data_IF_982551468078
#
_entry.id   IF_982551468078
#
_cell.length_a   1.000
_cell.length_b   1.000
_cell.length_c   1.000
_cell.angle_alpha   90.00
_cell.angle_beta   90.00
_cell.angle_gamma   90.00
#
_symmetry.space_group_name_H-M   'P 1'
#
loop_
_entity.id
_entity.type
_entity.pdbx_description
1 polymer ?
#
# COMPACT_ATOMS: atom_id res chain seq x y z
N UNK A 1 32.95 0.85 0.67
CA UNK A 1 31.64 2.29 0.12
C UNK A 1 30.48 1.56 0.62
N UNK A 2 30.05 1.97 1.80
CA UNK A 2 28.21 1.50 1.66
C UNK A 2 27.49 2.23 1.08
N UNK A 3 26.65 1.65 0.19
CA UNK A 3 25.64 2.46 -0.43
C UNK A 3 24.92 2.81 0.34
N UNK A 4 24.37 3.31 1.04
CA UNK A 4 23.37 4.26 1.85
C UNK A 4 22.31 4.48 0.73
N UNK A 5 21.84 3.76 0.59
CA UNK A 5 20.21 3.22 -0.63
C UNK A 5 19.22 3.68 0.13
N UNK A 6 19.27 4.91 0.80
CA UNK A 6 17.94 6.01 1.32
C UNK A 6 16.75 4.95 1.11
N UNK A 7 16.91 4.17 2.42
CA UNK A 7 15.66 3.38 2.64
C UNK A 7 14.11 4.04 2.55
N UNK A 8 13.96 4.53 1.43
CA UNK A 8 12.46 5.27 1.32
C UNK A 8 11.74 4.13 2.81
N UNK A 9 11.34 4.49 3.26
CA UNK A 9 10.57 4.00 4.29
C UNK A 9 9.31 3.40 3.36
N UNK A 10 9.44 2.10 2.97
CA UNK A 10 8.19 1.44 2.26
C UNK A 10 7.05 1.57 3.15
N UNK A 11 7.27 1.54 4.19
CA UNK A 11 6.01 1.44 5.38
C UNK A 11 5.41 3.02 4.81
N UNK A 12 5.92 3.97 4.39
CA UNK A 12 5.80 5.38 4.53
C UNK A 12 5.35 5.73 3.14
N UNK A 13 5.00 4.91 1.99
CA UNK A 13 4.78 5.72 0.80
C UNK A 13 3.39 4.98 0.44
N UNK A 14 2.43 5.76 0.77
CA UNK A 14 0.91 6.05 0.33
C UNK A 14 1.13 5.12 -1.48
N UNK A 15 1.56 6.27 -2.16
CA UNK A 15 1.22 5.45 -3.15
C UNK A 15 2.14 3.86 -3.73
N UNK A 16 3.00 3.12 -2.81
CA UNK A 16 3.23 1.78 -2.90
C UNK A 16 2.63 1.01 -2.66
N UNK A 17 1.31 1.55 -1.53
CA UNK A 17 -0.04 0.72 -1.19
C UNK A 17 -0.73 0.63 -1.92
N UNK A 18 -1.35 1.71 -2.42
CA UNK A 18 -2.28 1.54 -3.60
C UNK A 18 -1.81 0.86 -4.69
N UNK A 19 -0.81 0.81 -5.43
CA UNK A 19 -0.14 -0.11 -6.62
C UNK A 19 -0.20 -1.57 -5.87
N UNK A 20 -0.01 -1.88 -4.84
CA UNK A 20 0.09 -3.16 -4.04
C UNK A 20 -1.97 -3.35 -4.16
N UNK A 21 -2.70 -2.65 -3.86
CA UNK A 21 -4.50 -3.20 -3.62
C UNK A 21 -4.55 -3.05 -4.97
N UNK A 22 -4.33 -2.18 -6.01
CA UNK A 22 -4.94 -2.51 -7.63
C UNK A 22 -4.32 -3.35 -8.23
N UNK A 23 -3.06 -4.09 -8.43
CA UNK A 23 -2.59 -5.28 -8.37
C UNK A 23 -3.07 -6.53 -8.13
N UNK A 24 -3.62 -6.27 -6.61
CA UNK A 24 -4.51 -7.08 -6.38
C UNK A 24 -5.98 -7.48 -6.54
N UNK A 25 -6.27 -6.41 -6.62
CA UNK A 25 -7.72 -6.70 -7.92
C UNK A 25 -7.92 -7.14 -8.95
N UNK A 26 -6.62 -6.79 -9.97
CA UNK A 26 -6.85 -6.95 -11.12
C UNK A 26 -5.82 -8.69 -11.20
N UNK A 27 -5.57 -9.48 -9.76
CA UNK A 27 -5.14 -10.56 -10.00
C UNK A 27 -7.09 -11.59 -9.15
N UNK A 28 -7.85 -10.28 -8.39
CA UNK A 28 -8.39 -11.21 -8.17
C UNK A 28 -9.92 -11.23 -9.27
N UNK A 29 -9.88 -10.39 -10.35
CA UNK A 29 -10.55 -10.13 -11.69
C UNK A 29 -10.27 -11.70 -12.86
N UNK A 30 -8.67 -11.60 -12.26
CA UNK A 30 -8.63 -13.26 -13.03
C UNK A 30 -9.13 -14.31 -12.01
N UNK A 31 -9.30 -14.38 -11.16
CA UNK A 31 -9.70 -15.66 -10.35
C UNK A 31 -11.13 -16.55 -10.30
N UNK A 32 -11.53 -17.27 -10.87
CA UNK A 32 -12.36 -17.61 -10.97
C UNK A 32 -13.49 -18.11 -9.71
N UNK A 33 -12.64 -18.83 -9.01
CA UNK A 33 -13.02 -19.57 -7.41
C UNK A 33 -12.90 -17.72 -6.43
N UNK A 34 -14.59 -17.84 -6.66
CA UNK A 34 -15.24 -17.04 -5.75
C UNK A 34 -14.63 -17.22 -4.57
N UNK A 35 -14.23 -17.91 -3.76
CA UNK A 35 -13.63 -17.90 -1.89
C UNK A 35 -12.42 -17.36 -2.43
N UNK A 36 -11.11 -17.82 -3.31
CA UNK A 36 -10.42 -17.42 -3.15
C UNK A 36 -10.23 -15.57 -3.90
N UNK A 37 -11.20 -15.31 -4.57
CA UNK A 37 -11.66 -14.12 -5.29
C UNK A 37 -11.66 -12.91 -4.31
N UNK A 38 -12.54 -13.29 -3.09
CA UNK A 38 -13.06 -12.68 -1.81
C UNK A 38 -11.90 -12.55 -1.11
N UNK A 39 -11.25 -13.49 -0.90
CA UNK A 39 -9.79 -12.93 -0.14
C UNK A 39 -8.78 -12.02 -0.61
N UNK A 40 -8.85 -12.27 -2.12
CA UNK A 40 -7.94 -11.44 -2.92
C UNK A 40 -8.38 -10.23 -2.31
N UNK A 41 -9.58 -9.69 -2.35
CA UNK A 41 -10.13 -8.64 -2.50
C UNK A 41 -10.41 -7.74 -0.95
N UNK A 42 -10.58 -8.79 -0.35
CA UNK A 42 -10.53 -8.50 1.49
C UNK A 42 -8.57 -7.58 1.29
N UNK A 43 -7.56 -8.93 1.11
CA UNK A 43 -6.44 -7.95 0.87
C UNK A 43 -6.17 -6.67 0.27
N UNK A 44 -6.37 -6.34 -0.93
CA UNK A 44 -6.42 -4.83 -1.54
C UNK A 44 -7.22 -4.12 -0.88
N UNK A 45 -8.43 -4.16 -0.43
CA UNK A 45 -8.75 -3.56 0.85
C UNK A 45 -7.90 -2.94 2.39
N UNK A 46 -7.15 -4.17 2.40
CA UNK A 46 -6.34 -3.52 3.65
C UNK A 46 -4.49 -3.10 3.03
N UNK A 47 -4.30 -2.85 1.60
CA UNK A 47 -3.38 -2.30 1.57
C UNK A 47 -4.09 -0.99 1.15
N UNK A 48 -5.48 -0.60 0.86
CA UNK A 48 -5.78 0.93 1.33
C UNK A 48 -5.81 1.56 1.69
N UNK A 49 -6.42 0.46 3.16
CA UNK A 49 -6.25 1.10 4.96
C UNK A 49 -4.48 1.29 5.14
N UNK A 50 -3.47 0.76 4.69
CA UNK A 50 -2.18 0.91 4.58
C UNK A 50 -2.02 2.48 3.74
N UNK A 51 -2.51 2.17 2.76
CA UNK A 51 -2.67 3.45 2.32
C UNK A 51 -2.58 4.82 2.57
N UNK A 52 -3.99 5.03 3.19
CA UNK A 52 -4.14 5.93 3.98
C UNK A 52 -3.82 6.60 5.52
N UNK A 53 -3.24 5.29 5.72
CA UNK A 53 -2.25 5.39 7.41
C UNK A 53 -0.67 6.06 6.92
N UNK A 54 -0.53 5.42 5.52
CA UNK A 54 1.07 6.08 5.27
C UNK A 54 0.61 7.80 4.62
N UNK A 55 -0.17 8.19 3.99
CA UNK A 55 -1.13 9.49 3.62
C UNK A 55 -1.00 10.41 4.90
N UNK A 56 -1.94 9.76 6.09
CA UNK A 56 -1.73 10.32 7.52
C UNK A 56 -0.63 10.85 7.75
N UNK A 57 0.28 9.71 7.69
CA UNK A 57 2.06 9.99 8.44
C UNK A 57 2.79 11.24 7.32
N UNK A 58 2.52 11.21 6.08
CA UNK A 58 2.83 12.14 5.27
C UNK A 58 2.61 13.48 5.42
N UNK A 59 1.05 13.82 5.93
CA UNK A 59 0.51 14.90 6.14
C UNK A 59 1.13 15.22 7.56
N UNK A 60 0.99 14.57 8.51
CA UNK A 60 1.73 15.25 9.71
C UNK A 60 3.38 15.52 9.85
N UNK A 61 3.97 14.93 8.92
CA UNK A 61 5.37 15.17 8.68
C UNK A 61 5.82 16.10 8.13
N UNK A 62 5.13 16.89 7.71
CA UNK A 62 4.82 18.07 6.65
C UNK A 62 4.36 19.32 7.67
N UNK A 63 3.55 19.37 8.85
CA UNK A 63 2.97 19.68 9.49
C UNK A 63 3.63 20.22 10.71
N UNK A 64 4.95 19.37 10.97
CA UNK A 64 5.65 19.36 12.07
C UNK A 64 7.44 20.41 11.79
N UNK A 65 7.21 20.64 10.87
CA UNK A 65 8.64 21.12 9.92
C UNK A 65 8.69 22.77 10.13
N UNK A 66 7.90 23.40 11.01
CA UNK A 66 7.60 24.77 11.29
C UNK A 66 7.98 24.66 12.85
#
# INVERSE_FOLDING_TARGET
MLFCMKQKNLFSDAKHWRGRAEATRLKAESIEDDTSRCRLLKVAEEYDKLARIAEGRQRSELDGQF
#
